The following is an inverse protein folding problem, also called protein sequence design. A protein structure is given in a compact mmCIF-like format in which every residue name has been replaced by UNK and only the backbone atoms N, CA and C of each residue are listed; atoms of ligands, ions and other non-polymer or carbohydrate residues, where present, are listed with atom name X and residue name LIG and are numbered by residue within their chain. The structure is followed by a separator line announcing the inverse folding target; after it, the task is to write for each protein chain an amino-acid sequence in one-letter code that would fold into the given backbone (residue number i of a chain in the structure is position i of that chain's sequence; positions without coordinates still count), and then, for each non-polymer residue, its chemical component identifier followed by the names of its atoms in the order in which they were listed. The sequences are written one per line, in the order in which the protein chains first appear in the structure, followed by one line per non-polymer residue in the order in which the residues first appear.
data_IF_320347519438
#
_entry.id   IF_320347519438
#
_cell.length_a   1.000
_cell.length_b   1.000
_cell.length_c   1.000
_cell.angle_alpha   90.00
_cell.angle_beta   90.00
_cell.angle_gamma   90.00
#
_symmetry.space_group_name_H-M   'P 1'
#
loop_
_entity.id
_entity.type
_entity.pdbx_description
1 polymer ?
2 polymer ?
3 non-polymer ?
4 non-polymer ?
#
loop_
_entity_poly.entity_id
_entity_poly.type
_entity_poly.pdbx_seq_one_letter_code
_entity_poly.pdbx_strand_id
2 'polydeoxyribonucleotide' '(DG)(DC)(DG)(DC)(DT)(DT)(UFP)(DG)(DC)(DG)(DC)' ?
#
# COMPACT_ATOMS: atom_id res chain seq x y z
N UNK A 10 -14.91 31.76 -7.52
CA UNK A 10 -15.97 32.31 -6.61
C UNK A 10 -16.56 31.25 -5.66
N UNK A 11 -16.01 30.03 -5.62
CA UNK A 11 -16.26 29.03 -4.55
C UNK A 11 -15.10 29.09 -3.55
N UNK A 12 -15.26 29.71 -2.40
CA UNK A 12 -14.13 29.94 -1.46
C UNK A 12 -14.29 29.06 -0.23
N UNK A 13 -13.19 28.77 0.46
CA UNK A 13 -13.10 27.82 1.59
C UNK A 13 -13.37 28.60 2.88
N UNK A 14 -13.99 27.97 3.88
CA UNK A 14 -14.16 28.54 5.25
C UNK A 14 -12.79 28.68 5.91
N UNK A 15 -12.45 29.85 6.50
CA UNK A 15 -11.21 30.03 7.25
C UNK A 15 -10.80 28.92 8.24
N UNK A 16 -11.71 28.48 9.09
CA UNK A 16 -11.47 27.41 10.11
C UNK A 16 -11.16 26.10 9.38
N UNK A 17 -11.88 25.80 8.29
CA UNK A 17 -11.61 24.60 7.42
C UNK A 17 -10.12 24.63 7.02
N UNK A 18 -9.74 25.70 6.34
CA UNK A 18 -8.37 25.86 5.83
C UNK A 18 -7.39 25.67 6.99
N UNK A 19 -7.53 26.45 8.08
CA UNK A 19 -6.40 26.59 9.04
C UNK A 19 -6.27 25.29 9.84
N UNK A 20 -7.38 24.58 10.01
CA UNK A 20 -7.37 23.29 10.75
C UNK A 20 -7.05 22.11 9.82
N UNK A 21 -6.95 22.31 8.49
CA UNK A 21 -6.60 21.27 7.49
C UNK A 21 -5.17 21.41 6.96
N UNK A 22 -4.68 22.62 6.73
CA UNK A 22 -3.38 22.82 6.06
C UNK A 22 -2.30 23.05 7.10
N UNK A 23 -2.69 22.95 8.36
CA UNK A 23 -1.72 23.11 9.42
C UNK A 23 -0.73 21.97 9.37
N UNK A 24 0.54 22.25 9.61
CA UNK A 24 1.55 21.19 9.44
C UNK A 24 2.05 20.54 10.73
N UNK A 25 1.36 20.70 11.85
CA UNK A 25 1.74 20.02 13.11
C UNK A 25 0.70 19.03 13.58
N UNK A 26 -0.51 19.14 13.07
CA UNK A 26 -1.61 18.26 13.50
C UNK A 26 -2.26 17.77 12.22
N UNK A 27 -2.89 16.61 12.29
CA UNK A 27 -3.49 16.09 11.06
C UNK A 27 -4.98 16.05 11.14
N UNK A 28 -5.60 15.68 10.04
CA UNK A 28 -7.07 15.48 9.98
C UNK A 28 -7.34 14.14 9.31
N UNK A 29 -8.59 13.68 9.42
CA UNK A 29 -9.04 12.40 8.83
C UNK A 29 -9.60 12.69 7.44
N UNK A 30 -9.11 13.75 6.81
CA UNK A 30 -9.63 14.27 5.53
C UNK A 30 -8.48 14.86 4.72
N UNK A 31 -8.66 15.03 3.42
CA UNK A 31 -7.63 15.69 2.58
C UNK A 31 -8.25 16.79 1.76
N UNK A 32 -7.58 17.93 1.68
CA UNK A 32 -7.99 19.03 0.78
C UNK A 32 -6.95 19.15 -0.32
N UNK A 33 -7.41 19.48 -1.51
CA UNK A 33 -6.50 19.84 -2.62
C UNK A 33 -7.01 21.13 -3.25
N UNK A 34 -6.15 22.15 -3.30
CA UNK A 34 -6.37 23.42 -4.04
C UNK A 34 -5.55 23.36 -5.34
N UNK A 35 -6.16 23.66 -6.48
CA UNK A 35 -5.45 23.57 -7.78
C UNK A 35 -5.55 24.91 -8.52
N UNK A 36 -4.56 25.18 -9.37
CA UNK A 36 -4.53 26.29 -10.34
C UNK A 36 -4.10 25.73 -11.69
N UNK A 37 -4.55 26.34 -12.80
CA UNK A 37 -4.09 25.98 -14.16
C UNK A 37 -3.61 27.26 -14.85
N UNK A 38 -2.34 27.29 -15.25
CA UNK A 38 -1.75 28.43 -15.98
C UNK A 38 -1.34 27.92 -17.37
N UNK A 39 -1.88 28.53 -18.43
CA UNK A 39 -1.44 28.27 -19.83
C UNK A 39 -0.11 29.02 -20.05
N UNK A 40 0.75 28.53 -20.94
CA UNK A 40 2.13 29.04 -21.13
C UNK A 40 2.34 29.43 -22.59
N UNK A 41 3.02 30.57 -22.82
CA UNK A 41 3.54 30.99 -24.14
C UNK A 41 4.59 32.09 -23.94
N UNK A 49 -3.82 32.69 -15.26
CA UNK A 49 -4.38 31.45 -14.65
C UNK A 49 -5.80 31.22 -15.19
N UNK A 50 -5.97 30.16 -15.99
CA UNK A 50 -7.27 29.87 -16.66
C UNK A 50 -8.29 29.35 -15.63
N UNK A 51 -7.97 28.37 -14.79
CA UNK A 51 -8.95 27.82 -13.82
C UNK A 51 -8.33 27.60 -12.45
N UNK A 52 -9.13 27.79 -11.42
CA UNK A 52 -8.68 27.61 -10.03
C UNK A 52 -9.83 26.94 -9.27
N UNK A 53 -9.52 26.44 -8.09
CA UNK A 53 -10.54 25.95 -7.14
C UNK A 53 -9.94 24.95 -6.17
N UNK A 54 -10.82 24.23 -5.49
CA UNK A 54 -10.39 23.31 -4.41
C UNK A 54 -11.47 22.24 -4.23
N UNK A 55 -11.04 21.11 -3.64
CA UNK A 55 -11.89 19.95 -3.34
C UNK A 55 -11.25 19.12 -2.22
N UNK A 56 -12.02 18.18 -1.70
CA UNK A 56 -11.55 17.22 -0.66
C UNK A 56 -11.93 15.81 -1.10
N UNK A 57 -11.36 14.83 -0.41
CA UNK A 57 -11.56 13.39 -0.67
C UNK A 57 -13.01 13.03 -0.30
N UNK A 58 -13.55 11.97 -0.92
CA UNK A 58 -14.77 11.24 -0.48
C UNK A 58 -14.34 10.20 0.55
N UNK A 59 -14.94 10.22 1.74
CA UNK A 59 -14.54 9.33 2.83
C UNK A 59 -15.01 7.92 2.56
N UNK A 60 -14.12 6.97 2.78
CA UNK A 60 -14.49 5.56 2.60
C UNK A 60 -15.44 5.34 3.75
N UNK A 61 -16.60 4.81 3.43
CA UNK A 61 -17.60 4.60 4.48
C UNK A 61 -18.33 3.38 4.00
N UNK A 62 -17.88 2.23 4.43
CA UNK A 62 -18.52 1.00 3.92
C UNK A 62 -19.98 0.87 4.40
N UNK A 63 -20.27 1.24 5.65
CA UNK A 63 -21.65 1.14 6.19
C UNK A 63 -22.49 2.35 5.81
N UNK A 66 -18.65 4.41 0.50
CA UNK A 66 -18.08 3.28 -0.27
C UNK A 66 -16.64 3.05 0.18
N UNK A 67 -15.80 2.71 -0.78
CA UNK A 67 -14.34 2.47 -0.59
C UNK A 67 -13.55 3.78 -0.50
N UNK A 68 -14.18 4.92 -0.80
CA UNK A 68 -13.51 6.20 -0.67
C UNK A 68 -12.90 6.61 -1.98
N UNK A 69 -12.53 7.86 -2.05
CA UNK A 69 -11.87 8.29 -3.27
C UNK A 69 -10.91 9.36 -2.83
N UNK A 70 -9.65 9.18 -3.12
CA UNK A 70 -8.61 10.12 -2.61
C UNK A 70 -8.71 11.42 -3.39
N UNK A 71 -8.36 12.53 -2.72
CA UNK A 71 -8.47 13.91 -3.26
C UNK A 71 -7.76 14.00 -4.62
N UNK A 72 -6.62 13.31 -4.75
CA UNK A 72 -5.84 13.26 -6.02
C UNK A 72 -6.72 12.78 -7.17
N UNK A 73 -7.43 11.68 -6.96
CA UNK A 73 -8.17 10.98 -8.03
C UNK A 73 -9.38 11.82 -8.42
N UNK A 74 -9.95 12.55 -7.48
CA UNK A 74 -11.09 13.45 -7.78
C UNK A 74 -10.65 14.54 -8.76
N UNK A 75 -9.43 15.05 -8.59
CA UNK A 75 -8.85 16.08 -9.48
C UNK A 75 -8.82 15.53 -10.91
N UNK A 76 -8.29 14.32 -11.07
CA UNK A 76 -8.13 13.69 -12.40
C UNK A 76 -9.51 13.46 -13.02
N UNK A 77 -10.50 13.16 -12.19
CA UNK A 77 -11.91 12.97 -12.63
C UNK A 77 -12.40 14.27 -13.29
N UNK A 78 -12.10 15.43 -12.72
CA UNK A 78 -12.66 16.71 -13.24
C UNK A 78 -11.78 17.26 -14.36
N UNK A 79 -10.62 16.65 -14.65
CA UNK A 79 -9.67 17.18 -15.67
C UNK A 79 -10.37 17.38 -17.01
N UNK A 80 -11.28 16.51 -17.50
CA UNK A 80 -12.00 16.78 -18.74
C UNK A 80 -12.76 18.12 -18.73
N UNK A 81 -13.39 18.45 -17.59
CA UNK A 81 -14.26 19.66 -17.47
C UNK A 81 -13.40 20.93 -17.62
N UNK A 82 -12.07 20.83 -17.49
CA UNK A 82 -11.11 21.96 -17.64
C UNK A 82 -10.80 22.25 -19.12
N UNK A 83 -11.14 21.37 -20.05
CA UNK A 83 -11.01 21.63 -21.51
C UNK A 83 -9.58 22.10 -21.81
N UNK A 84 -8.56 21.33 -21.41
CA UNK A 84 -7.17 21.70 -21.75
C UNK A 84 -6.97 21.45 -23.24
N UNK A 85 -6.55 22.48 -23.97
CA UNK A 85 -6.21 22.39 -25.42
C UNK A 85 -5.05 21.42 -25.53
N UNK A 86 -5.21 20.33 -26.32
CA UNK A 86 -4.17 19.32 -26.47
C UNK A 86 -2.90 19.85 -27.15
N UNK A 87 -3.06 20.90 -27.98
CA UNK A 87 -1.98 21.57 -28.73
C UNK A 87 -1.48 22.82 -27.97
N UNK A 88 -1.73 22.96 -26.67
CA UNK A 88 -1.18 24.09 -25.86
C UNK A 88 -0.47 23.51 -24.63
N UNK A 89 0.38 24.27 -23.96
CA UNK A 89 1.19 23.75 -22.80
C UNK A 89 0.63 24.37 -21.52
N UNK A 90 0.30 23.54 -20.53
CA UNK A 90 -0.26 24.02 -19.23
C UNK A 90 0.66 23.64 -18.08
N UNK A 91 0.68 24.46 -17.04
CA UNK A 91 1.25 24.07 -15.73
C UNK A 91 0.10 23.91 -14.73
N UNK A 92 0.05 22.78 -14.02
CA UNK A 92 -0.98 22.54 -12.98
C UNK A 92 -0.31 22.56 -11.61
N UNK A 93 -0.91 23.25 -10.64
CA UNK A 93 -0.30 23.34 -9.29
C UNK A 93 -1.27 22.76 -8.26
N UNK A 94 -0.83 21.85 -7.40
CA UNK A 94 -1.65 21.40 -6.25
C UNK A 94 -0.97 21.84 -4.97
N UNK A 95 -1.76 22.40 -4.07
CA UNK A 95 -1.39 22.55 -2.65
C UNK A 95 -2.26 21.54 -1.90
N UNK A 96 -1.66 20.50 -1.35
CA UNK A 96 -2.42 19.32 -0.87
C UNK A 96 -2.04 19.06 0.59
N UNK A 97 -3.05 18.83 1.45
CA UNK A 97 -2.86 18.79 2.92
C UNK A 97 -2.08 17.53 3.28
N UNK A 98 -2.24 16.45 2.51
CA UNK A 98 -1.43 15.21 2.65
C UNK A 98 -0.61 14.95 1.39
N UNK A 99 0.65 14.59 1.53
CA UNK A 99 1.45 14.05 0.41
C UNK A 99 0.68 12.89 -0.23
N UNK A 100 0.62 12.77 -1.58
CA UNK A 100 -0.11 11.67 -2.22
C UNK A 100 0.35 10.29 -1.75
N UNK A 101 -0.59 9.34 -1.75
CA UNK A 101 -0.32 7.93 -1.36
C UNK A 101 0.17 7.16 -2.59
N UNK A 102 0.80 6.01 -2.34
CA UNK A 102 1.13 4.97 -3.34
C UNK A 102 0.12 3.80 -3.25
N UNK A 103 -0.10 3.34 -2.01
CA UNK A 103 -0.76 2.04 -1.72
C UNK A 103 -2.19 1.99 -2.31
N UNK A 104 -2.94 3.09 -2.25
CA UNK A 104 -4.33 3.16 -2.77
C UNK A 104 -4.33 3.48 -4.27
N UNK A 105 -3.15 3.72 -4.85
CA UNK A 105 -2.94 3.81 -6.31
C UNK A 105 -2.91 5.25 -6.82
N UNK A 106 -3.03 6.25 -5.93
CA UNK A 106 -3.02 7.68 -6.34
C UNK A 106 -1.75 8.01 -7.13
N UNK A 107 -0.59 7.64 -6.59
CA UNK A 107 0.74 7.89 -7.20
C UNK A 107 0.78 7.32 -8.63
N UNK A 108 0.35 6.08 -8.83
CA UNK A 108 0.39 5.42 -10.15
C UNK A 108 -0.48 6.13 -11.17
N UNK A 109 -1.70 6.48 -10.78
CA UNK A 109 -2.74 7.02 -11.69
C UNK A 109 -2.34 8.41 -12.20
N UNK A 110 -1.83 9.26 -11.30
CA UNK A 110 -1.28 10.61 -11.66
C UNK A 110 -0.19 10.43 -12.73
N UNK A 111 0.77 9.54 -12.47
CA UNK A 111 1.86 9.26 -13.43
C UNK A 111 1.25 8.85 -14.77
N UNK A 112 0.32 7.89 -14.74
CA UNK A 112 -0.36 7.34 -15.94
C UNK A 112 -0.94 8.49 -16.76
N UNK A 113 -1.65 9.38 -16.07
CA UNK A 113 -2.27 10.59 -16.65
C UNK A 113 -1.22 11.50 -17.27
N UNK A 114 -0.14 11.78 -16.52
CA UNK A 114 0.97 12.63 -17.03
C UNK A 114 1.56 12.01 -18.31
N UNK A 115 1.83 10.71 -18.30
CA UNK A 115 2.36 9.98 -19.50
C UNK A 115 1.42 10.13 -20.70
N UNK A 116 0.14 9.88 -20.49
CA UNK A 116 -0.87 9.89 -21.58
C UNK A 116 -1.10 11.30 -22.11
N UNK A 117 -0.71 12.32 -21.36
CA UNK A 117 -0.94 13.69 -21.84
C UNK A 117 0.32 14.36 -22.40
N UNK A 118 1.25 14.67 -21.51
CA UNK A 118 2.59 15.26 -21.76
C UNK A 118 2.55 16.73 -22.15
N UNK A 119 1.42 17.40 -22.19
CA UNK A 119 1.51 18.83 -22.50
C UNK A 119 1.21 19.48 -21.18
N UNK A 120 0.88 18.63 -20.22
CA UNK A 120 0.65 19.10 -18.83
C UNK A 120 1.94 18.91 -18.02
N UNK A 121 2.36 19.95 -17.30
CA UNK A 121 3.48 19.94 -16.34
C UNK A 121 2.88 20.14 -14.94
N UNK A 122 3.30 19.38 -13.93
CA UNK A 122 2.60 19.36 -12.62
C UNK A 122 3.54 19.80 -11.49
N UNK A 123 2.99 20.54 -10.55
CA UNK A 123 3.78 21.12 -9.42
C UNK A 123 3.01 20.79 -8.15
N UNK A 124 3.60 20.07 -7.20
CA UNK A 124 2.84 19.59 -6.01
C UNK A 124 3.54 20.07 -4.76
N UNK A 125 2.81 20.82 -3.94
CA UNK A 125 3.28 21.25 -2.60
C UNK A 125 2.40 20.57 -1.56
N UNK A 126 2.98 19.86 -0.61
CA UNK A 126 2.22 19.16 0.46
C UNK A 126 2.46 19.85 1.80
N UNK A 127 1.39 20.03 2.58
CA UNK A 127 1.46 20.63 3.94
C UNK A 127 2.17 19.66 4.88
N UNK A 128 1.89 18.36 4.78
CA UNK A 128 2.54 17.29 5.57
C UNK A 128 2.66 15.99 4.76
N UNK A 129 3.53 15.09 5.23
CA UNK A 129 3.84 13.81 4.57
C UNK A 129 2.92 12.70 5.10
N UNK A 130 2.22 12.02 4.20
CA UNK A 130 1.36 10.86 4.55
C UNK A 130 2.21 9.61 4.67
N UNK A 131 2.85 9.45 5.84
CA UNK A 131 3.79 8.33 6.11
C UNK A 131 3.03 7.21 6.83
N UNK A 132 1.72 7.36 7.06
CA UNK A 132 0.82 6.25 7.47
C UNK A 132 0.95 5.19 6.39
N UNK A 133 0.81 5.60 5.13
CA UNK A 133 1.15 4.73 3.97
C UNK A 133 2.62 4.40 4.17
N UNK A 134 3.02 3.12 4.32
CA UNK A 134 4.42 2.81 4.53
C UNK A 134 5.16 2.80 3.20
N UNK A 135 4.42 2.98 2.11
CA UNK A 135 4.97 3.10 0.74
C UNK A 135 5.06 4.55 0.28
N UNK A 136 5.17 5.48 1.22
CA UNK A 136 5.12 6.93 0.90
C UNK A 136 6.37 7.32 0.13
N UNK A 137 7.54 6.79 0.48
CA UNK A 137 8.81 7.15 -0.21
C UNK A 137 8.69 6.79 -1.68
N UNK A 138 8.12 5.62 -2.01
CA UNK A 138 8.03 5.12 -3.42
C UNK A 138 7.08 6.04 -4.20
N UNK A 139 5.99 6.50 -3.56
CA UNK A 139 4.97 7.40 -4.15
C UNK A 139 5.65 8.68 -4.62
N UNK A 140 6.38 9.35 -3.74
CA UNK A 140 6.99 10.68 -4.01
C UNK A 140 8.05 10.52 -5.11
N UNK A 141 8.92 9.52 -5.00
CA UNK A 141 10.01 9.31 -5.97
C UNK A 141 9.40 8.92 -7.31
N UNK A 142 8.29 8.20 -7.29
CA UNK A 142 7.60 7.76 -8.54
C UNK A 142 7.02 8.97 -9.26
N UNK A 143 6.47 9.91 -8.51
CA UNK A 143 5.91 11.17 -9.06
C UNK A 143 7.06 12.03 -9.62
N UNK A 144 8.17 12.16 -8.89
CA UNK A 144 9.35 12.93 -9.35
C UNK A 144 9.83 12.39 -10.70
N UNK A 145 9.92 11.07 -10.86
CA UNK A 145 10.40 10.36 -12.08
C UNK A 145 9.42 10.59 -13.23
N UNK A 146 8.16 10.90 -12.94
CA UNK A 146 7.11 11.13 -13.95
C UNK A 146 7.18 12.57 -14.49
N UNK A 147 7.96 13.45 -13.84
CA UNK A 147 8.19 14.86 -14.23
C UNK A 147 7.29 15.82 -13.47
N UNK A 148 6.72 15.41 -12.34
CA UNK A 148 6.08 16.32 -11.37
C UNK A 148 7.21 16.98 -10.57
N UNK A 149 6.97 18.18 -10.04
CA UNK A 149 7.84 18.79 -9.00
C UNK A 149 7.17 18.48 -7.67
N UNK A 150 7.90 17.88 -6.74
CA UNK A 150 7.31 17.52 -5.43
C UNK A 150 8.00 18.36 -4.35
N UNK A 151 7.26 19.16 -3.61
CA UNK A 151 7.83 20.13 -2.66
C UNK A 151 6.96 20.20 -1.42
N UNK A 152 7.48 20.80 -0.36
CA UNK A 152 6.77 21.09 0.90
C UNK A 152 6.25 22.52 0.85
N UNK A 153 4.99 22.76 1.23
CA UNK A 153 4.39 24.13 1.33
C UNK A 153 5.17 24.94 2.38
N UNK A 154 5.60 26.15 2.03
CA UNK A 154 6.15 27.14 2.99
C UNK A 154 5.11 28.23 3.20
N UNK A 155 5.44 29.17 4.09
CA UNK A 155 4.64 30.39 4.39
C UNK A 155 4.06 31.01 3.11
N UNK A 156 4.86 31.12 2.05
CA UNK A 156 4.41 31.82 0.81
C UNK A 156 3.32 31.00 0.14
N UNK A 157 3.40 29.68 0.12
CA UNK A 157 2.38 28.81 -0.53
C UNK A 157 1.11 28.78 0.32
N UNK A 158 1.25 28.71 1.64
CA UNK A 158 0.12 28.82 2.60
C UNK A 158 -0.54 30.19 2.43
N UNK A 159 0.26 31.24 2.41
CA UNK A 159 -0.26 32.62 2.27
C UNK A 159 -0.97 32.71 0.93
N UNK A 160 -0.38 32.20 -0.16
CA UNK A 160 -1.02 32.31 -1.50
C UNK A 160 -2.35 31.55 -1.52
N UNK A 161 -2.41 30.37 -0.91
CA UNK A 161 -3.66 29.57 -0.85
C UNK A 161 -4.71 30.32 -0.03
N UNK A 162 -4.28 30.88 1.10
CA UNK A 162 -5.12 31.73 1.98
C UNK A 162 -5.75 32.83 1.14
N UNK A 163 -4.89 33.60 0.44
CA UNK A 163 -5.31 34.78 -0.36
C UNK A 163 -6.28 34.30 -1.43
N UNK A 164 -6.00 33.17 -2.09
CA UNK A 164 -6.64 32.78 -3.38
C UNK A 164 -7.91 31.95 -3.21
N UNK A 165 -7.98 31.06 -2.20
CA UNK A 165 -9.08 30.09 -2.04
C UNK A 165 -9.86 30.29 -0.74
N UNK A 166 -9.25 30.79 0.33
CA UNK A 166 -9.95 31.04 1.62
C UNK A 166 -10.80 32.31 1.51
N UNK A 167 -12.00 32.26 2.07
CA UNK A 167 -12.95 33.40 2.18
C UNK A 167 -12.62 34.13 3.49
N UNK A 168 -11.64 35.05 3.42
CA UNK A 168 -10.99 35.71 4.59
C UNK A 168 -11.76 36.96 5.00
N UNK A 169 -12.63 37.46 4.11
CA UNK A 169 -13.47 38.68 4.32
C UNK A 169 -12.56 39.91 4.48
N UNK A 170 -11.40 39.90 3.81
CA UNK A 170 -10.40 40.97 3.87
C UNK A 170 -9.40 40.83 5.00
N UNK A 171 -9.38 39.71 5.73
CA UNK A 171 -8.43 39.54 6.87
C UNK A 171 -7.15 38.85 6.36
N UNK A 172 -5.96 39.49 6.46
CA UNK A 172 -4.71 38.86 6.03
C UNK A 172 -4.29 37.64 6.85
N UNK A 173 -3.62 36.69 6.17
CA UNK A 173 -3.18 35.36 6.70
C UNK A 173 -2.43 35.55 8.00
N UNK A 174 -2.81 34.81 9.06
CA UNK A 174 -2.08 34.81 10.36
C UNK A 174 -1.45 33.44 10.53
N UNK A 175 -0.13 33.25 10.28
CA UNK A 175 0.50 31.95 10.49
C UNK A 175 0.35 31.43 11.94
N UNK A 176 0.18 30.12 12.03
CA UNK A 176 0.10 29.39 13.32
C UNK A 176 1.50 29.22 13.92
N UNK A 177 1.59 28.88 15.21
CA UNK A 177 2.88 28.68 15.91
C UNK A 177 3.70 27.58 15.24
N UNK A 178 5.01 27.81 15.13
CA UNK A 178 6.02 26.84 14.66
C UNK A 178 5.75 26.38 13.23
N UNK A 179 5.14 27.22 12.39
CA UNK A 179 4.88 26.90 10.96
C UNK A 179 6.21 26.56 10.29
N UNK A 180 7.25 27.35 10.58
CA UNK A 180 8.56 27.28 9.89
C UNK A 180 9.39 26.09 10.39
N UNK A 181 9.47 25.85 11.70
CA UNK A 181 10.21 24.68 12.26
C UNK A 181 9.73 23.43 11.52
N UNK A 182 8.42 23.20 11.56
CA UNK A 182 7.73 22.06 10.90
C UNK A 182 8.07 22.07 9.40
N UNK A 183 7.96 23.23 8.74
CA UNK A 183 8.08 23.29 7.26
C UNK A 183 9.50 22.87 6.86
N UNK A 184 10.49 23.34 7.62
CA UNK A 184 11.92 23.02 7.37
C UNK A 184 12.16 21.54 7.66
N UNK A 185 11.63 21.03 8.77
CA UNK A 185 11.86 19.63 9.20
C UNK A 185 11.36 18.70 8.10
N UNK A 186 10.15 19.00 7.60
CA UNK A 186 9.50 18.22 6.53
C UNK A 186 10.29 18.38 5.23
N UNK A 187 10.73 19.60 4.90
CA UNK A 187 11.54 19.89 3.68
C UNK A 187 12.82 19.05 3.75
N UNK A 188 13.43 19.00 4.94
CA UNK A 188 14.61 18.14 5.20
C UNK A 188 14.30 16.71 4.85
N UNK A 189 13.22 16.17 5.41
CA UNK A 189 12.80 14.76 5.20
C UNK A 189 12.61 14.49 3.70
N UNK A 190 11.87 15.37 3.02
CA UNK A 190 11.49 15.12 1.62
C UNK A 190 12.72 15.13 0.72
N UNK A 191 13.71 15.98 1.01
CA UNK A 191 14.91 16.11 0.16
C UNK A 191 15.71 14.82 0.24
N UNK A 192 15.92 14.31 1.47
CA UNK A 192 16.53 12.98 1.75
C UNK A 192 15.87 11.91 0.88
N UNK A 193 14.54 11.88 0.83
CA UNK A 193 13.79 10.86 0.07
C UNK A 193 14.11 10.98 -1.41
N UNK A 194 13.96 12.17 -1.96
CA UNK A 194 14.10 12.40 -3.39
C UNK A 194 15.54 12.44 -3.84
N UNK A 195 16.47 12.38 -2.92
CA UNK A 195 17.89 12.44 -3.24
C UNK A 195 18.42 11.07 -3.62
N UNK A 196 17.94 10.52 -4.74
CA UNK A 196 18.39 9.18 -5.18
C UNK A 196 18.65 9.26 -6.68
N UNK B 10 13.00 -33.73 -0.50
CA UNK B 10 14.48 -33.87 -0.26
C UNK B 10 15.15 -32.51 -0.04
N UNK B 11 14.45 -31.38 -0.10
CA UNK B 11 14.97 -30.05 0.28
C UNK B 11 14.41 -29.68 1.64
N UNK B 12 15.20 -29.77 2.71
CA UNK B 12 14.64 -29.60 4.08
C UNK B 12 15.16 -28.31 4.70
N UNK B 13 14.37 -27.73 5.60
CA UNK B 13 14.66 -26.42 6.22
C UNK B 13 15.47 -26.69 7.49
N UNK B 14 16.40 -25.82 7.87
CA UNK B 14 17.11 -25.88 9.18
C UNK B 14 16.11 -25.65 10.30
N UNK B 15 16.11 -26.50 11.35
CA UNK B 15 15.25 -26.33 12.53
C UNK B 15 15.18 -24.92 13.13
N UNK B 16 16.33 -24.28 13.37
CA UNK B 16 16.43 -22.90 13.94
C UNK B 16 15.77 -21.90 12.98
N UNK B 17 15.99 -22.06 11.66
CA UNK B 17 15.33 -21.21 10.60
C UNK B 17 13.82 -21.25 10.84
N UNK B 18 13.27 -22.46 10.78
CA UNK B 18 11.82 -22.71 10.94
C UNK B 18 11.36 -22.04 12.23
N UNK B 19 11.97 -22.39 13.37
CA UNK B 19 11.39 -22.08 14.70
C UNK B 19 11.45 -20.58 14.93
N UNK B 20 12.47 -19.94 14.37
CA UNK B 20 12.70 -18.48 14.49
C UNK B 20 11.75 -17.68 13.57
N UNK B 21 11.27 -18.32 12.49
CA UNK B 21 10.43 -17.72 11.42
C UNK B 21 8.93 -17.94 11.64
N UNK B 22 8.51 -19.14 12.07
CA UNK B 22 7.05 -19.41 12.22
C UNK B 22 6.65 -19.20 13.68
N UNK B 23 7.58 -18.82 14.55
CA UNK B 23 7.20 -18.38 15.92
C UNK B 23 6.17 -17.26 15.78
N UNK B 24 4.98 -17.37 16.39
CA UNK B 24 3.97 -16.29 16.28
C UNK B 24 4.15 -15.23 17.38
N UNK B 25 5.09 -15.39 18.30
CA UNK B 25 5.39 -14.39 19.35
C UNK B 25 6.04 -13.12 18.78
N UNK B 26 7.13 -13.28 18.04
CA UNK B 26 8.00 -12.17 17.53
C UNK B 26 8.04 -12.26 16.00
N UNK B 27 8.41 -11.18 15.33
CA UNK B 27 8.51 -11.14 13.86
C UNK B 27 9.92 -11.47 13.38
N UNK B 28 10.08 -11.53 12.05
CA UNK B 28 11.39 -11.46 11.36
C UNK B 28 11.26 -10.51 10.17
N UNK B 29 12.37 -9.98 9.68
CA UNK B 29 12.40 -9.13 8.47
C UNK B 29 12.59 -10.02 7.25
N UNK B 30 11.79 -11.07 7.16
CA UNK B 30 11.94 -12.18 6.18
C UNK B 30 10.59 -12.91 6.13
N UNK B 31 10.28 -13.61 5.04
CA UNK B 31 9.06 -14.47 5.00
C UNK B 31 9.38 -15.82 4.39
N UNK B 32 8.84 -16.91 4.95
CA UNK B 32 8.98 -18.27 4.37
C UNK B 32 7.59 -18.71 3.92
N UNK B 33 7.56 -19.48 2.84
CA UNK B 33 6.32 -20.15 2.40
C UNK B 33 6.64 -21.61 2.10
N UNK B 34 5.94 -22.53 2.77
CA UNK B 34 5.94 -24.00 2.49
C UNK B 34 4.67 -24.35 1.71
N UNK B 35 4.80 -25.03 0.58
CA UNK B 35 3.61 -25.35 -0.25
C UNK B 35 3.56 -26.87 -0.46
N UNK B 36 2.33 -27.35 -0.69
CA UNK B 36 2.03 -28.74 -1.15
C UNK B 36 1.07 -28.62 -2.32
N UNK B 37 1.19 -29.48 -3.33
CA UNK B 37 0.21 -29.55 -4.45
C UNK B 37 -0.26 -31.00 -4.60
N UNK B 38 -1.51 -31.26 -4.27
CA UNK B 38 -2.07 -32.63 -4.39
C UNK B 38 -3.23 -32.59 -5.36
N UNK B 39 -3.25 -33.54 -6.29
CA UNK B 39 -4.34 -33.78 -7.26
C UNK B 39 -5.55 -34.37 -6.54
N UNK B 40 -6.77 -34.13 -7.01
CA UNK B 40 -7.99 -34.41 -6.19
C UNK B 40 -8.74 -35.70 -6.54
N UNK B 41 -9.20 -35.89 -7.78
CA UNK B 41 -10.11 -37.00 -8.19
C UNK B 41 -9.73 -38.30 -7.45
N UNK B 50 1.27 -33.60 -6.68
CA UNK B 50 2.22 -34.44 -5.88
C UNK B 50 3.55 -33.69 -5.73
N UNK B 51 3.53 -32.43 -5.29
CA UNK B 51 4.77 -31.64 -5.11
C UNK B 51 4.83 -30.99 -3.73
N UNK B 52 6.05 -30.71 -3.29
CA UNK B 52 6.23 -30.14 -1.95
C UNK B 52 7.50 -29.32 -2.03
N UNK B 53 7.54 -28.20 -1.30
CA UNK B 53 8.70 -27.31 -1.35
C UNK B 53 8.51 -26.12 -0.47
N UNK B 54 9.60 -25.41 -0.23
CA UNK B 54 9.53 -24.16 0.57
C UNK B 54 10.53 -23.18 -0.03
N UNK B 55 10.23 -21.90 0.22
CA UNK B 55 10.99 -20.74 -0.30
C UNK B 55 10.69 -19.52 0.56
N UNK B 56 11.48 -18.47 0.34
CA UNK B 56 11.42 -17.23 1.13
C UNK B 56 11.44 -16.05 0.15
N UNK B 57 11.13 -14.87 0.67
CA UNK B 57 11.08 -13.61 -0.11
C UNK B 57 12.50 -13.28 -0.58
N UNK B 58 12.64 -12.54 -1.68
CA UNK B 58 13.91 -11.90 -2.12
C UNK B 58 14.03 -10.56 -1.40
N UNK B 59 15.16 -10.31 -0.75
CA UNK B 59 15.38 -9.11 0.09
C UNK B 59 15.23 -7.84 -0.75
N UNK B 60 14.48 -6.86 -0.23
CA UNK B 60 14.30 -5.57 -0.93
C UNK B 60 15.61 -4.82 -0.71
N UNK B 61 16.21 -4.35 -1.80
CA UNK B 61 17.48 -3.58 -1.70
C UNK B 61 17.18 -2.18 -2.21
N UNK B 62 17.06 -1.19 -1.31
CA UNK B 62 16.72 0.21 -1.67
C UNK B 62 17.95 0.97 -2.19
N UNK B 63 19.18 0.58 -1.85
CA UNK B 63 20.42 1.19 -2.42
C UNK B 63 20.36 1.10 -3.95
N UNK B 64 19.94 -0.05 -4.51
CA UNK B 64 19.89 -0.34 -5.97
C UNK B 64 18.56 0.12 -6.58
N UNK B 65 17.46 0.04 -5.84
CA UNK B 65 16.11 0.45 -6.29
C UNK B 65 15.21 -0.75 -6.52
N UNK B 66 15.65 -1.94 -6.11
CA UNK B 66 14.87 -3.20 -6.14
C UNK B 66 13.96 -3.27 -4.90
N UNK B 67 12.65 -3.29 -5.13
CA UNK B 67 11.63 -3.13 -4.06
C UNK B 67 11.20 -4.48 -3.49
N UNK B 68 11.92 -5.54 -3.83
CA UNK B 68 11.70 -6.88 -3.25
C UNK B 68 10.84 -7.73 -4.17
N UNK B 69 10.72 -9.01 -3.84
CA UNK B 69 9.71 -9.86 -4.49
C UNK B 69 9.18 -10.80 -3.40
N UNK B 70 7.90 -10.67 -3.09
CA UNK B 70 7.31 -11.29 -1.87
C UNK B 70 7.19 -12.80 -2.13
N UNK B 71 7.28 -13.58 -1.05
CA UNK B 71 7.27 -15.05 -1.05
C UNK B 71 6.11 -15.60 -1.90
N UNK B 72 4.94 -14.96 -1.82
CA UNK B 72 3.72 -15.31 -2.58
C UNK B 72 4.01 -15.37 -4.08
N UNK B 73 4.65 -14.32 -4.58
CA UNK B 73 4.86 -14.14 -6.03
C UNK B 73 5.87 -15.17 -6.52
N UNK B 74 6.83 -15.51 -5.68
CA UNK B 74 7.87 -16.49 -6.10
C UNK B 74 7.20 -17.85 -6.36
N UNK B 75 6.19 -18.18 -5.55
CA UNK B 75 5.43 -19.44 -5.71
C UNK B 75 4.77 -19.43 -7.09
N UNK B 76 4.14 -18.31 -7.44
CA UNK B 76 3.39 -18.19 -8.72
C UNK B 76 4.40 -18.28 -9.89
N UNK B 77 5.61 -17.76 -9.69
CA UNK B 77 6.71 -17.84 -10.68
C UNK B 77 7.02 -19.31 -10.96
N UNK B 78 7.06 -20.17 -9.94
CA UNK B 78 7.50 -21.57 -10.15
C UNK B 78 6.31 -22.42 -10.64
N UNK B 79 5.08 -21.90 -10.63
CA UNK B 79 3.88 -22.71 -11.01
C UNK B 79 4.05 -23.39 -12.36
N UNK B 80 4.59 -22.73 -13.42
CA UNK B 80 4.84 -23.42 -14.69
C UNK B 80 5.73 -24.67 -14.56
N UNK B 81 6.74 -24.62 -13.69
CA UNK B 81 7.70 -25.75 -13.44
C UNK B 81 6.94 -27.01 -13.03
N UNK B 82 5.85 -26.83 -12.26
CA UNK B 82 5.05 -27.96 -11.69
C UNK B 82 4.30 -28.72 -12.80
N UNK B 83 4.04 -28.08 -13.93
CA UNK B 83 3.42 -28.74 -15.12
C UNK B 83 2.12 -29.42 -14.67
N UNK B 84 1.23 -28.66 -14.04
CA UNK B 84 -0.15 -29.13 -13.70
C UNK B 84 -0.94 -29.20 -15.01
N UNK B 85 -1.80 -30.22 -15.19
CA UNK B 85 -2.68 -30.35 -16.38
C UNK B 85 -4.04 -29.77 -16.03
N UNK B 86 -4.58 -28.81 -16.82
CA UNK B 86 -5.79 -28.07 -16.46
C UNK B 86 -7.05 -28.94 -16.40
N UNK B 87 -7.06 -30.06 -17.15
CA UNK B 87 -8.18 -31.03 -17.16
C UNK B 87 -8.45 -31.51 -15.73
N UNK B 88 -7.40 -31.90 -15.00
CA UNK B 88 -7.51 -32.41 -13.60
C UNK B 88 -7.69 -31.24 -12.63
N UNK B 89 -8.17 -31.53 -11.42
CA UNK B 89 -8.41 -30.49 -10.36
C UNK B 89 -7.33 -30.66 -9.29
N UNK B 90 -6.69 -29.58 -8.87
CA UNK B 90 -5.60 -29.61 -7.87
C UNK B 90 -5.96 -28.78 -6.66
N UNK B 91 -5.27 -29.02 -5.57
CA UNK B 91 -5.48 -28.23 -4.36
C UNK B 91 -4.12 -27.76 -3.93
N UNK B 92 -3.97 -26.50 -3.60
CA UNK B 92 -2.64 -25.98 -3.18
C UNK B 92 -2.74 -25.48 -1.76
N UNK B 93 -1.78 -25.83 -0.92
CA UNK B 93 -1.77 -25.36 0.49
C UNK B 93 -0.50 -24.52 0.70
N UNK B 94 -0.64 -23.32 1.26
CA UNK B 94 0.53 -22.57 1.77
C UNK B 94 0.45 -22.53 3.27
N UNK B 95 1.57 -22.78 3.92
CA UNK B 95 1.81 -22.31 5.30
C UNK B 95 2.78 -21.16 5.18
N UNK B 96 2.38 -19.95 5.58
CA UNK B 96 3.21 -18.75 5.35
C UNK B 96 3.48 -18.06 6.69
N UNK B 97 4.71 -17.60 6.88
CA UNK B 97 5.20 -16.83 8.04
C UNK B 97 4.32 -15.61 8.32
N UNK B 98 4.00 -14.85 7.27
CA UNK B 98 3.18 -13.62 7.36
C UNK B 98 1.92 -13.75 6.50
N UNK B 99 0.79 -13.22 6.97
CA UNK B 99 -0.42 -13.05 6.13
C UNK B 99 -0.04 -12.28 4.87
N UNK B 100 -0.51 -12.66 3.66
CA UNK B 100 -0.19 -11.92 2.45
C UNK B 100 -0.54 -10.43 2.55
N UNK B 101 0.22 -9.60 1.84
CA UNK B 101 -0.01 -8.14 1.76
C UNK B 101 -0.98 -7.83 0.62
N UNK B 102 -1.56 -6.63 0.65
CA UNK B 102 -2.33 -5.99 -0.45
C UNK B 102 -1.46 -4.95 -1.15
N UNK B 103 -0.80 -4.11 -0.36
CA UNK B 103 -0.16 -2.85 -0.83
C UNK B 103 0.93 -3.12 -1.89
N UNK B 104 1.72 -4.18 -1.74
CA UNK B 104 2.80 -4.54 -2.70
C UNK B 104 2.24 -5.39 -3.85
N UNK B 105 0.93 -5.69 -3.81
CA UNK B 105 0.18 -6.28 -4.94
C UNK B 105 0.01 -7.78 -4.82
N UNK B 106 0.53 -8.41 -3.77
CA UNK B 106 0.49 -9.90 -3.61
C UNK B 106 -0.97 -10.39 -3.63
N UNK B 107 -1.86 -9.77 -2.86
CA UNK B 107 -3.29 -10.10 -2.76
C UNK B 107 -3.94 -10.09 -4.15
N UNK B 108 -3.73 -9.04 -4.94
CA UNK B 108 -4.35 -8.89 -6.27
C UNK B 108 -3.90 -10.00 -7.23
N UNK B 109 -2.59 -10.28 -7.24
CA UNK B 109 -1.97 -11.16 -8.25
C UNK B 109 -2.39 -12.61 -8.00
N UNK B 110 -2.43 -13.05 -6.74
CA UNK B 110 -2.93 -14.39 -6.32
C UNK B 110 -4.36 -14.57 -6.86
N UNK B 111 -5.21 -13.58 -6.59
CA UNK B 111 -6.62 -13.61 -7.07
C UNK B 111 -6.63 -13.73 -8.58
N UNK B 112 -5.83 -12.91 -9.27
CA UNK B 112 -5.76 -12.86 -10.75
C UNK B 112 -5.44 -14.27 -11.27
N UNK B 113 -4.43 -14.89 -10.65
CA UNK B 113 -3.99 -16.27 -10.94
C UNK B 113 -5.14 -17.25 -10.72
N UNK B 114 -5.82 -17.16 -9.57
CA UNK B 114 -6.99 -18.03 -9.26
C UNK B 114 -8.07 -17.87 -10.34
N UNK B 115 -8.43 -16.63 -10.61
CA UNK B 115 -9.42 -16.27 -11.63
C UNK B 115 -9.06 -16.95 -12.93
N UNK B 116 -7.83 -16.75 -13.34
CA UNK B 116 -7.37 -17.29 -14.62
C UNK B 116 -7.21 -18.80 -14.60
N UNK B 117 -6.66 -19.34 -13.53
CA UNK B 117 -6.41 -20.79 -13.58
C UNK B 117 -7.71 -21.55 -13.44
N UNK B 118 -8.31 -21.51 -12.26
CA UNK B 118 -9.66 -22.05 -11.89
C UNK B 118 -9.77 -23.56 -11.77
N UNK B 119 -8.71 -24.31 -11.96
CA UNK B 119 -8.84 -25.75 -11.75
C UNK B 119 -8.12 -25.93 -10.43
N UNK B 120 -7.56 -24.83 -9.96
CA UNK B 120 -6.79 -24.84 -8.73
C UNK B 120 -7.63 -24.27 -7.60
N UNK B 121 -7.59 -24.94 -6.46
CA UNK B 121 -8.24 -24.51 -5.20
C UNK B 121 -7.12 -24.21 -4.22
N UNK B 122 -7.16 -23.10 -3.48
CA UNK B 122 -6.01 -22.67 -2.65
C UNK B 122 -6.40 -22.58 -1.17
N UNK B 123 -5.47 -22.95 -0.30
CA UNK B 123 -5.70 -22.97 1.16
C UNK B 123 -4.52 -22.29 1.81
N UNK B 124 -4.75 -21.24 2.59
CA UNK B 124 -3.64 -20.44 3.15
C UNK B 124 -3.75 -20.40 4.66
N UNK B 125 -2.68 -20.85 5.33
CA UNK B 125 -2.53 -20.74 6.80
C UNK B 125 -1.41 -19.76 7.07
N UNK B 126 -1.65 -18.71 7.84
CA UNK B 126 -0.63 -17.70 8.19
C UNK B 126 -0.22 -17.85 9.65
N UNK B 127 1.08 -17.89 9.91
CA UNK B 127 1.64 -17.97 11.27
C UNK B 127 1.33 -16.67 12.01
N UNK B 128 1.39 -15.52 11.33
CA UNK B 128 1.09 -14.19 11.90
C UNK B 128 0.42 -13.25 10.90
N UNK B 129 -0.17 -12.16 11.39
CA UNK B 129 -0.89 -11.18 10.53
C UNK B 129 0.06 -10.01 10.22
N UNK B 130 0.24 -9.73 8.94
CA UNK B 130 1.10 -8.61 8.50
C UNK B 130 0.25 -7.34 8.52
N UNK B 131 0.17 -6.68 9.67
CA UNK B 131 -0.68 -5.46 9.78
C UNK B 131 0.18 -4.21 9.63
N UNK B 132 1.43 -4.39 9.26
CA UNK B 132 2.31 -3.26 8.89
C UNK B 132 1.70 -2.65 7.64
N UNK B 133 1.32 -3.49 6.69
CA UNK B 133 0.52 -3.08 5.51
C UNK B 133 -0.77 -2.61 6.16
N UNK B 134 -1.23 -1.36 5.94
CA UNK B 134 -2.43 -0.92 6.61
C UNK B 134 -3.63 -1.32 5.76
N UNK B 135 -3.33 -1.99 4.65
CA UNK B 135 -4.35 -2.56 3.76
C UNK B 135 -4.51 -4.05 3.98
N UNK B 136 -4.17 -4.54 5.18
CA UNK B 136 -4.11 -6.00 5.43
C UNK B 136 -5.53 -6.56 5.43
N UNK B 137 -6.51 -5.83 5.98
CA UNK B 137 -7.90 -6.32 6.05
C UNK B 137 -8.40 -6.59 4.63
N UNK B 138 -8.13 -5.67 3.69
CA UNK B 138 -8.66 -5.76 2.29
C UNK B 138 -8.01 -6.97 1.61
N UNK B 139 -6.73 -7.20 1.89
CA UNK B 139 -5.95 -8.34 1.32
C UNK B 139 -6.65 -9.67 1.66
N UNK B 140 -6.91 -9.90 2.93
CA UNK B 140 -7.46 -11.19 3.43
C UNK B 140 -8.86 -11.40 2.87
N UNK B 141 -9.70 -10.36 2.95
CA UNK B 141 -11.11 -10.45 2.51
C UNK B 141 -11.13 -10.68 1.00
N UNK B 142 -10.17 -10.06 0.30
CA UNK B 142 -10.09 -10.14 -1.17
C UNK B 142 -9.76 -11.57 -1.59
N UNK B 143 -8.85 -12.20 -0.85
CA UNK B 143 -8.42 -13.59 -1.11
C UNK B 143 -9.61 -14.53 -0.87
N UNK B 144 -10.34 -14.37 0.24
CA UNK B 144 -11.53 -15.23 0.52
C UNK B 144 -12.54 -15.15 -0.64
N UNK B 145 -12.84 -13.93 -1.10
CA UNK B 145 -13.82 -13.63 -2.17
C UNK B 145 -13.36 -14.25 -3.50
N UNK B 146 -12.08 -14.59 -3.63
CA UNK B 146 -11.52 -15.20 -4.84
C UNK B 146 -11.67 -16.73 -4.81
N UNK B 147 -12.01 -17.31 -3.65
CA UNK B 147 -12.19 -18.77 -3.46
C UNK B 147 -11.01 -19.45 -2.79
N UNK B 148 -10.06 -18.69 -2.26
CA UNK B 148 -9.01 -19.19 -1.35
C UNK B 148 -9.62 -19.39 0.04
N UNK B 149 -9.08 -20.32 0.83
CA UNK B 149 -9.51 -20.51 2.24
C UNK B 149 -8.42 -19.86 3.09
N UNK B 150 -8.76 -18.90 3.94
CA UNK B 150 -7.74 -18.15 4.72
C UNK B 150 -7.88 -18.50 6.20
N UNK B 151 -6.83 -19.04 6.80
CA UNK B 151 -6.86 -19.53 8.20
C UNK B 151 -5.58 -19.11 8.91
N UNK B 152 -5.58 -19.21 10.23
CA UNK B 152 -4.38 -19.05 11.11
C UNK B 152 -3.79 -20.45 11.36
N UNK B 153 -2.46 -20.60 11.26
CA UNK B 153 -1.75 -21.85 11.63
C UNK B 153 -1.97 -22.16 13.12
N UNK B 154 -2.41 -23.38 13.44
CA UNK B 154 -2.46 -23.89 14.84
C UNK B 154 -1.37 -24.93 15.01
N UNK B 155 -1.28 -25.51 16.20
CA UNK B 155 -0.29 -26.57 16.53
C UNK B 155 -0.26 -27.65 15.45
N UNK B 156 -1.41 -28.07 14.94
CA UNK B 156 -1.47 -29.14 13.91
C UNK B 156 -0.73 -28.71 12.65
N UNK B 157 -0.76 -27.44 12.29
CA UNK B 157 -0.15 -26.96 11.02
C UNK B 157 1.34 -26.70 11.27
N UNK B 158 1.70 -26.14 12.42
CA UNK B 158 3.12 -25.95 12.84
C UNK B 158 3.82 -27.33 12.87
N UNK B 159 3.18 -28.26 13.58
CA UNK B 159 3.71 -29.63 13.74
C UNK B 159 3.79 -30.26 12.36
N UNK B 160 2.78 -30.13 11.51
CA UNK B 160 2.79 -30.75 10.16
C UNK B 160 3.95 -30.19 9.32
N UNK B 161 4.18 -28.87 9.39
CA UNK B 161 5.28 -28.22 8.63
C UNK B 161 6.62 -28.71 9.17
N UNK B 162 6.73 -28.78 10.50
CA UNK B 162 7.92 -29.33 11.21
C UNK B 162 8.22 -30.73 10.67
N UNK B 163 7.22 -31.61 10.72
CA UNK B 163 7.34 -33.02 10.31
C UNK B 163 7.74 -33.07 8.83
N UNK B 164 7.13 -32.24 7.98
CA UNK B 164 7.14 -32.44 6.50
C UNK B 164 8.31 -31.72 5.80
N UNK B 165 8.71 -30.55 6.28
CA UNK B 165 9.69 -29.67 5.59
C UNK B 165 10.94 -29.37 6.42
N UNK B 166 10.96 -29.70 7.71
CA UNK B 166 12.13 -29.43 8.59
C UNK B 166 13.07 -30.64 8.66
N UNK B 167 14.37 -30.34 8.72
CA UNK B 167 15.47 -31.30 8.91
C UNK B 167 15.63 -31.52 10.41
N UNK B 168 14.69 -32.28 11.00
CA UNK B 168 14.56 -32.50 12.46
C UNK B 168 15.55 -33.57 12.93
N UNK B 169 16.06 -34.39 12.00
CA UNK B 169 17.03 -35.49 12.26
C UNK B 169 16.36 -36.54 13.17
N UNK B 170 15.04 -36.72 13.03
CA UNK B 170 14.23 -37.61 13.88
C UNK B 170 13.60 -36.94 15.10
N UNK B 171 14.08 -35.78 15.56
CA UNK B 171 13.59 -35.10 16.79
C UNK B 171 12.20 -34.47 16.62
N UNK B 172 11.18 -34.88 17.42
CA UNK B 172 9.83 -34.34 17.28
C UNK B 172 9.62 -32.91 17.82
N UNK B 173 8.75 -32.18 17.12
CA UNK B 173 8.41 -30.74 17.29
C UNK B 173 8.14 -30.44 18.76
N UNK B 174 8.81 -29.44 19.33
CA UNK B 174 8.56 -28.98 20.72
C UNK B 174 8.06 -27.54 20.65
N UNK B 175 6.76 -27.28 20.84
CA UNK B 175 6.24 -25.91 20.77
C UNK B 175 6.93 -24.93 21.74
N UNK B 176 7.09 -23.70 21.25
CA UNK B 176 7.56 -22.52 22.03
C UNK B 176 6.47 -22.05 23.00
N UNK B 177 6.86 -21.25 23.98
CA UNK B 177 5.92 -20.66 24.98
C UNK B 177 4.86 -19.81 24.28
N UNK B 178 3.63 -19.88 24.80
CA UNK B 178 2.48 -19.05 24.40
C UNK B 178 2.11 -19.26 22.96
N UNK B 179 2.38 -20.44 22.36
CA UNK B 179 1.98 -20.75 20.96
C UNK B 179 0.46 -20.60 20.86
N UNK B 180 -0.28 -21.14 21.83
CA UNK B 180 -1.77 -21.21 21.78
C UNK B 180 -2.42 -19.85 22.05
N UNK B 181 -1.99 -19.11 23.09
CA UNK B 181 -2.55 -17.77 23.41
C UNK B 181 -2.53 -16.94 22.11
N UNK B 182 -1.35 -16.81 21.52
CA UNK B 182 -1.09 -16.08 20.25
C UNK B 182 -1.97 -16.65 19.14
N UNK B 183 -2.02 -17.97 18.98
CA UNK B 183 -2.71 -18.59 17.83
C UNK B 183 -4.19 -18.25 17.90
N UNK B 184 -4.76 -18.32 19.10
CA UNK B 184 -6.18 -18.02 19.37
C UNK B 184 -6.45 -16.54 19.13
N UNK B 185 -5.57 -15.67 19.65
CA UNK B 185 -5.72 -14.20 19.56
C UNK B 185 -5.81 -13.82 18.09
N UNK B 186 -4.89 -14.36 17.30
CA UNK B 186 -4.82 -14.11 15.84
C UNK B 186 -6.06 -14.71 15.16
N UNK B 187 -6.47 -15.92 15.53
CA UNK B 187 -7.67 -16.59 14.96
C UNK B 187 -8.88 -15.71 15.22
N UNK B 188 -8.98 -15.17 16.43
CA UNK B 188 -10.03 -14.20 16.81
C UNK B 188 -10.03 -13.02 15.86
N UNK B 189 -8.87 -12.39 15.71
CA UNK B 189 -8.69 -11.21 14.85
C UNK B 189 -9.10 -11.52 13.41
N UNK B 190 -8.62 -12.63 12.84
CA UNK B 190 -8.87 -12.95 11.41
C UNK B 190 -10.36 -13.20 11.19
N UNK B 191 -11.07 -13.78 12.15
CA UNK B 191 -12.51 -14.11 11.96
C UNK B 191 -13.31 -12.82 11.92
N UNK B 192 -13.01 -11.88 12.82
CA UNK B 192 -13.55 -10.50 12.81
C UNK B 192 -13.40 -9.87 11.42
N UNK B 193 -12.21 -9.97 10.82
CA UNK B 193 -11.94 -9.43 9.45
C UNK B 193 -12.85 -10.13 8.45
N UNK B 194 -12.88 -11.46 8.50
CA UNK B 194 -13.61 -12.31 7.52
C UNK B 194 -15.12 -12.28 7.78
N UNK B 195 -15.52 -11.85 8.96
CA UNK B 195 -16.94 -11.79 9.35
C UNK B 195 -17.80 -11.14 8.26
N UNK B 196 -17.53 -9.87 7.95
CA UNK B 196 -18.29 -8.99 7.02
C UNK B 196 -18.85 -9.61 5.71
X LIG E 1 0.05 36.17 -2.93
X LIG E 1 0.50 35.47 -1.66
X LIG E 1 0.02 35.18 -4.10
X LIG E 1 -1.34 36.77 -2.71
X LIG E 1 1.02 37.31 -3.25
X LIG F 1 22.85 13.41 2.43
X LIG F 1 22.05 12.83 3.59
X LIG F 1 24.33 13.11 2.64
X LIG F 1 22.39 12.78 1.11
X LIG F 1 22.63 14.91 2.37
X LIG G 1 3.81 35.87 -7.18
X LIG G 1 3.24 34.67 -6.44
X LIG G 1 4.98 36.44 -6.39
X LIG G 1 4.28 35.44 -8.57
X LIG G 1 2.72 36.94 -7.32
X LIG H 1 -4.12 8.49 -2.15
X LIG I 1 -21.81 -5.88 19.01
X LIG I 1 -20.72 -6.51 19.89
X LIG I 1 -22.65 -6.97 18.38
X LIG I 1 -21.14 -5.04 17.92
X LIG I 1 -22.68 -4.99 19.88
X LIG J 1 -23.47 -9.17 22.38
X LIG J 1 -24.13 -10.47 22.83
X LIG J 1 -23.96 -8.03 23.26
X LIG J 1 -21.95 -9.32 22.52
X LIG J 1 -23.82 -8.89 20.93
X LIG K 1 -20.47 -13.07 18.96
X LIG K 1 -21.15 -13.44 20.28
X LIG K 1 -21.24 -13.67 17.78
X LIG K 1 -19.04 -13.61 18.99
X LIG K 1 -20.45 -11.55 18.81
X LIG L 1 -18.76 -9.98 16.05
X LIG L 1 -18.24 -9.93 17.49
X LIG L 1 -18.86 -11.41 15.57
X LIG L 1 -20.14 -9.31 15.99
X LIG L 1 -17.80 -9.21 15.16
X LIG M 1 3.27 -9.28 -0.46
#
# INVERSE_FOLDING_TARGET
MEASPASGPRHLMDPHIFTSNFNNGIGRHKTYLCYEVERLDNGTSVKMDQHRGFLHNQAKNLLCGFYGRHAELRFLDLVPSLQLDPAQIYRVTWFISWSPCFSWGCAGEVRAFLQENTHVRLRIFAARIYDYDPLYKEALQMLRDAGAQVSIMTYDEFKHCWDTFVDHQGCPFQPWDGLDEHSQALSGRLRAILQNQGN
MEASPASGPRHLMDPHIFTSNFNNGIGRHKTYLCYEVERLDNGTSVKMDQHRGFLHNQAKNLLCGFYGRHAELRFLDLVPSLQLDPAQIYRVTWFISWSPCFSWGCAGEVRAFLQENTHVRLRIFAARIYDYDPLYKEALQMLRDAGAQVSIMTYDEFKHCWDTFVDHQGCPFQPWDGLDEHSQALSGRLRAILQNQGN
PO4 P O1 O2 O3 O4
PO4 P O1 O2 O3 O4
PO4 P O1 O2 O3 O4
ZN ZN
PO4 P O1 O2 O3 O4
PO4 P O1 O2 O3 O4
PO4 P O1 O2 O3 O4
PO4 P O1 O2 O3 O4
ZN ZN
#
